data_IF_841719144813
#
_entry.id   IF_841719144813
#
_cell.length_a   1.000
_cell.length_b   1.000
_cell.length_c   1.000
_cell.angle_alpha   90.00
_cell.angle_beta   90.00
_cell.angle_gamma   90.00
#
_symmetry.space_group_name_H-M   'P 1'
#
loop_
_entity.id
_entity.type
_entity.pdbx_description
1 polymer ?
#
# COMPACT_ATOMS: atom_id res chain seq x y z
N UNK A 1 8.11 18.92 -8.09
CA UNK A 1 9.32 17.77 -8.34
C UNK A 1 8.53 16.49 -8.77
N UNK A 2 9.16 15.99 -9.71
CA UNK A 2 8.59 14.61 -9.92
C UNK A 2 9.51 13.25 -9.30
N UNK A 3 8.76 12.31 -8.29
CA UNK A 3 9.67 11.28 -8.19
C UNK A 3 8.81 10.40 -7.74
N UNK A 4 9.32 9.14 -9.10
CA UNK A 4 8.51 7.53 -9.04
C UNK A 4 7.31 7.79 -9.63
N UNK A 5 7.22 9.00 -10.37
CA UNK A 5 5.81 8.90 -10.81
C UNK A 5 4.82 9.21 -9.74
N UNK A 6 5.33 10.00 -8.73
CA UNK A 6 4.59 10.94 -8.37
C UNK A 6 5.02 12.42 -8.04
N UNK A 7 4.03 13.48 -7.73
CA UNK A 7 4.47 14.57 -8.18
C UNK A 7 4.52 15.49 -6.36
N UNK A 8 5.58 15.92 -6.11
CA UNK A 8 5.96 16.84 -5.36
C UNK A 8 5.64 18.10 -5.33
N UNK A 9 5.03 18.84 -4.22
CA UNK A 9 5.10 20.09 -4.44
C UNK A 9 5.00 20.64 -2.73
N UNK A 10 6.29 21.57 -2.71
CA UNK A 10 6.47 22.28 -1.22
C UNK A 10 5.94 23.70 -0.85
N UNK A 11 5.13 23.55 -0.05
CA UNK A 11 4.53 24.69 0.61
C UNK A 11 4.86 25.35 1.90
N UNK A 12 5.15 26.36 1.67
CA UNK A 12 4.96 27.48 3.27
C UNK A 12 3.54 27.22 4.12
N UNK A 13 4.03 27.29 5.12
CA UNK A 13 2.92 26.99 5.91
C UNK A 13 3.77 27.92 7.10
N UNK A 14 2.43 28.47 8.12
CA UNK A 14 2.78 29.19 9.32
C UNK A 14 4.26 28.65 10.17
N UNK A 15 4.49 27.88 10.14
CA UNK A 15 5.75 27.01 11.10
C UNK A 15 6.60 26.04 10.26
N UNK A 16 6.91 26.82 8.93
CA UNK A 16 7.92 25.60 8.40
C UNK A 16 7.27 25.75 6.92
N UNK A 17 7.93 23.90 6.11
CA UNK A 17 7.34 23.49 4.83
C UNK A 17 6.73 22.15 4.84
N UNK A 18 5.63 22.53 4.35
CA UNK A 18 5.15 21.27 3.93
C UNK A 18 5.11 20.69 2.78
N UNK A 19 5.48 19.22 2.52
CA UNK A 19 5.28 18.42 1.03
C UNK A 19 3.64 17.90 1.33
N UNK A 20 3.35 18.42 -0.49
CA UNK A 20 2.03 17.76 -1.16
C UNK A 20 2.33 16.56 -1.59
N UNK A 21 1.95 15.76 -1.76
CA UNK A 21 2.04 14.54 -2.81
C UNK A 21 0.85 14.14 -3.47
N UNK A 22 0.84 13.85 -4.80
CA UNK A 22 -0.07 14.06 -5.95
C UNK A 22 0.45 12.37 -6.38
N UNK A 23 -0.34 11.42 -6.33
CA UNK A 23 0.02 9.95 -6.61
C UNK A 23 0.46 9.90 -8.52
N UNK A 24 0.70 8.84 -8.85
CA UNK A 24 0.66 8.61 -10.32
C UNK A 24 -1.11 8.86 -11.54
N UNK A 25 -1.85 8.61 -10.34
CA UNK A 25 -3.10 8.96 -10.86
C UNK A 25 -3.57 10.17 -10.44
N UNK A 26 -3.23 11.05 -10.49
CA UNK A 26 -3.64 12.23 -9.72
C UNK A 26 -4.10 13.14 -8.18
N UNK A 27 -4.36 11.59 -7.65
CA UNK A 27 -4.95 11.83 -6.42
C UNK A 27 -3.78 12.20 -5.32
N UNK A 28 -4.54 13.46 -4.57
CA UNK A 28 -3.99 14.15 -3.57
C UNK A 28 -3.32 13.54 -2.46
N UNK A 29 -2.69 12.92 -1.83
CA UNK A 29 -2.38 12.49 -0.49
C UNK A 29 -2.39 13.23 0.54
N UNK A 30 -3.26 13.51 1.10
CA UNK A 30 -3.62 14.44 2.51
C UNK A 30 -2.80 14.05 3.57
N UNK A 31 -2.30 13.07 4.25
CA UNK A 31 -1.77 12.49 5.01
C UNK A 31 -0.88 11.73 4.96
N UNK A 32 0.33 11.67 5.91
CA UNK A 32 0.67 12.55 6.79
C UNK A 32 1.07 14.15 6.56
N UNK A 33 1.02 14.93 7.41
CA UNK A 33 1.22 16.35 7.08
C UNK A 33 2.53 16.68 8.29
N UNK A 34 3.27 17.08 7.57
CA UNK A 34 4.92 17.37 9.02
C UNK A 34 5.45 18.46 8.01
N UNK A 35 5.18 19.57 9.07
CA UNK A 35 6.07 21.11 8.63
C UNK A 35 7.31 20.60 9.02
N UNK A 36 8.05 20.62 7.94
CA UNK A 36 9.82 20.92 8.76
C UNK A 36 10.56 21.87 8.22
N UNK A 37 11.60 22.00 8.92
CA UNK A 37 12.12 23.60 9.00
C UNK A 37 12.29 24.34 7.73
N UNK A 38 13.04 23.50 6.74
CA UNK A 38 13.31 24.17 5.26
C UNK A 38 12.49 23.42 4.08
N UNK A 39 11.90 23.61 2.96
CA UNK A 39 11.62 22.79 1.52
C UNK A 39 12.75 21.83 1.65
N UNK A 40 13.62 21.85 1.53
CA UNK A 40 14.71 20.41 1.01
C UNK A 40 14.47 19.39 1.91
N UNK A 41 14.02 19.72 3.70
CA UNK A 41 14.11 19.10 4.29
C UNK A 41 12.25 18.20 4.26
N UNK A 42 11.52 19.27 3.62
CA UNK A 42 10.06 18.20 3.74
C UNK A 42 10.32 17.91 2.46
N UNK A 43 10.74 18.39 1.05
CA UNK A 43 11.10 17.11 0.03
C UNK A 43 11.88 15.75 0.47
N UNK A 44 12.52 15.60 1.04
CA UNK A 44 13.28 14.61 1.39
C UNK A 44 12.42 13.48 2.39
N UNK A 45 12.07 14.32 2.91
CA UNK A 45 10.63 13.85 3.90
C UNK A 45 9.96 12.83 3.27
N UNK A 46 8.85 13.79 1.94
CA UNK A 46 8.55 12.96 1.20
C UNK A 46 8.74 11.63 0.59
N UNK A 47 10.20 12.19 0.00
CA UNK A 47 10.86 10.54 -1.32
C UNK A 47 10.62 9.57 -0.41
N UNK A 48 10.92 9.95 1.52
CA UNK A 48 11.02 8.88 2.59
C UNK A 48 9.73 7.89 2.26
N UNK A 49 8.46 8.69 2.92
CA UNK A 49 7.20 8.41 2.46
C UNK A 49 6.73 7.85 1.48
N UNK A 50 7.15 8.81 0.22
CA UNK A 50 7.15 7.63 -0.57
C UNK A 50 6.86 6.18 -1.44
N UNK A 51 9.01 5.91 -0.68
CA UNK A 51 9.57 4.91 -0.83
C UNK A 51 9.08 3.78 -0.10
N UNK A 52 8.32 4.25 1.20
CA UNK A 52 7.81 3.36 2.66
C UNK A 52 6.39 3.02 2.08
N UNK A 53 5.45 3.92 1.34
CA UNK A 53 4.50 3.71 0.85
C UNK A 53 4.11 2.45 -0.47
N UNK A 54 4.96 2.90 -0.90
CA UNK A 54 5.21 1.53 -2.15
C UNK A 54 5.44 0.19 -1.76
N UNK A 55 6.48 0.40 -1.08
CA UNK A 55 6.62 -0.49 0.21
C UNK A 55 5.39 -1.52 0.33
N UNK A 56 4.79 -0.59 1.72
CA UNK A 56 3.94 -1.58 1.87
C UNK A 56 2.77 -1.60 1.52
N UNK A 57 2.43 -0.99 0.40
CA UNK A 57 1.63 -1.47 -1.00
C UNK A 57 1.38 -2.65 -1.83
N UNK A 58 2.88 -2.97 -2.05
CA UNK A 58 3.74 -3.86 -2.65
C UNK A 58 3.08 -4.88 -1.65
N UNK A 59 3.54 -4.91 -0.29
CA UNK A 59 2.99 -6.15 0.30
C UNK A 59 1.93 -6.29 0.34
N UNK A 60 0.68 -5.41 0.87
CA UNK A 60 -0.82 -5.69 0.78
C UNK A 60 -1.25 -6.36 -0.54
N UNK A 61 -0.72 -6.44 -1.85
CA UNK A 61 -1.22 -7.14 -3.04
C UNK A 61 -0.42 -8.36 -2.81
N UNK A 62 0.74 -8.66 -2.29
CA UNK A 62 0.64 -9.79 -1.90
C UNK A 62 0.40 -10.59 -1.15
N UNK A 63 -0.24 -9.54 0.33
CA UNK A 63 -0.93 -10.88 1.07
C UNK A 63 -2.10 -11.20 0.69
N UNK A 64 -2.79 -10.25 -0.26
CA UNK A 64 -4.44 -10.37 -0.61
C UNK A 64 -4.33 -11.43 -1.99
N UNK A 65 -3.53 -11.65 -2.40
CA UNK A 65 -2.93 -12.58 -3.38
C UNK A 65 -2.81 -13.91 -3.24
N UNK A 66 -2.04 -13.78 -1.76
CA UNK A 66 -1.93 -15.42 -1.16
C UNK A 66 -3.42 -15.53 -0.65
N UNK A 67 -3.78 -14.66 0.01
CA UNK A 67 -5.01 -14.99 0.96
C UNK A 67 -6.15 -15.56 -0.60
N UNK A 68 -6.57 -14.99 -1.61
CA UNK A 68 -7.36 -15.73 -2.93
C UNK A 68 -6.86 -17.15 -3.04
N UNK A 69 -5.69 -17.98 -3.28
CA UNK A 69 -4.81 -18.43 -3.86
C UNK A 69 -5.17 -19.63 -2.17
N UNK A 70 -5.17 -19.23 -1.14
CA UNK A 70 -5.72 -20.16 -0.10
C UNK A 70 -7.51 -20.55 -0.54
N UNK A 71 -7.84 -19.49 -0.44
CA UNK A 71 -9.15 -19.66 -0.07
C UNK A 71 -9.59 -20.11 -1.56
N UNK A 72 -9.24 -20.33 -2.75
CA UNK A 72 -9.31 -20.71 -4.03
C UNK A 72 -9.44 -22.63 -3.79
N UNK A 73 -8.32 -22.93 -2.99
CA UNK A 73 -7.81 -24.38 -2.96
C UNK A 73 -8.67 -25.02 -1.85
N UNK A 74 -9.51 -24.36 -1.32
CA UNK A 74 -10.49 -24.95 -0.33
C UNK A 74 -11.79 -25.26 -1.16
N UNK A 75 -12.19 -24.85 -2.29
CA UNK A 75 -13.35 -25.16 -3.03
C UNK A 75 -13.38 -26.51 -3.69
N UNK A 76 -12.19 -27.11 -3.63
CA UNK A 76 -12.13 -28.67 -4.70
C UNK A 76 -12.06 -29.47 -3.04
N UNK A 77 -13.11 -29.90 -2.66
CA UNK A 77 -12.64 -31.40 -2.06
C UNK A 77 -14.64 -31.98 -1.98
N UNK A 78 -14.94 -32.59 -2.96
CA UNK A 78 -15.67 -33.66 -2.91
C UNK A 78 -15.27 -34.28 -1.80
N UNK A 79 -16.25 -34.61 -0.63
CA UNK A 79 -16.73 -35.49 0.29
C UNK A 79 -17.17 -36.83 0.07
N UNK A 80 -16.12 -37.69 -0.48
CA UNK A 80 -16.31 -39.08 -1.03
C UNK A 80 -17.31 -39.76 0.58
N UNK A 81 -18.83 -40.18 0.63
CA UNK A 81 -19.29 -40.79 1.43
C UNK A 81 -18.91 -42.34 1.95
N UNK A 82 -18.25 -42.63 2.41
CA UNK A 82 -17.32 -44.06 2.97
C UNK A 82 -19.03 -45.23 3.03
N UNK A 83 -18.68 -45.89 2.12
CA UNK A 83 -19.51 -46.95 2.03
C UNK A 83 -19.49 -47.61 2.60
N UNK A 84 -19.82 -48.15 4.04
CA UNK A 84 -19.73 -49.00 4.76
C UNK A 84 -20.29 -50.44 3.92
N UNK A 85 -19.21 -51.38 4.16
CA UNK A 85 -19.61 -52.97 3.62
C UNK A 85 -20.16 -53.26 4.98
N UNK A 86 -21.60 -54.66 4.30
CA UNK A 86 -21.62 -55.35 5.64
C UNK A 86 -20.33 -56.70 5.99
N UNK A 87 -20.21 -56.93 7.12
CA UNK A 87 -20.00 -58.16 7.62
C UNK A 87 -21.03 -59.17 6.78
N UNK A 88 -20.91 -60.40 6.88
CA UNK A 88 -21.40 -61.70 6.41
C UNK A 88 -20.81 -62.61 7.89
#
# INVERSE_FOLDING_TARGET
>A
MNYKNWTITTHQANEGFLAVLIDPQGKKLDRPRVCLPSPESAEHYAQKFINWYVKLEERRLMAERSARATAGRTSEHPARPFKSAPVV
#
